data_IF_206437397298
#
_entry.id   IF_206437397298
#
_cell.length_a   1.000
_cell.length_b   1.000
_cell.length_c   1.000
_cell.angle_alpha   90.00
_cell.angle_beta   90.00
_cell.angle_gamma   90.00
#
_symmetry.space_group_name_H-M   'P 1'
#
loop_
_entity.id
_entity.type
_entity.pdbx_description
1 polymer ?
#
# COMPACT_ATOMS: atom_id res chain seq x y z
N UNK A 1 19.54 -6.88 -3.35
CA UNK A 1 19.03 -8.03 -1.91
C UNK A 1 18.73 -8.80 -1.94
N UNK A 2 19.36 -10.09 -0.83
CA UNK A 2 19.34 -11.50 -1.40
C UNK A 2 17.41 -11.43 -0.22
N UNK A 3 17.06 -12.38 -0.93
CA UNK A 3 15.98 -12.79 -0.14
C UNK A 3 15.62 -13.09 1.64
N UNK A 4 17.40 -13.74 2.09
CA UNK A 4 17.38 -14.16 3.23
C UNK A 4 17.60 -12.37 4.16
N UNK A 5 18.51 -11.80 3.59
CA UNK A 5 18.52 -10.31 4.08
C UNK A 5 17.29 -9.67 4.48
N UNK A 6 16.56 -9.75 3.13
CA UNK A 6 14.94 -9.15 3.47
C UNK A 6 14.39 -9.55 4.49
N UNK A 7 14.02 -11.31 4.61
CA UNK A 7 13.28 -11.98 5.26
C UNK A 7 14.07 -11.69 7.19
N UNK A 8 15.52 -10.97 6.97
CA UNK A 8 16.30 -10.88 8.35
C UNK A 8 15.47 -9.70 8.83
N UNK A 9 16.04 -8.58 7.71
CA UNK A 9 15.23 -7.06 8.29
C UNK A 9 13.76 -7.42 8.61
N UNK A 10 12.73 -7.96 7.95
CA UNK A 10 11.38 -8.08 8.48
C UNK A 10 11.21 -9.01 9.73
N UNK A 11 11.94 -9.85 10.05
CA UNK A 11 12.54 -10.64 11.15
C UNK A 11 12.35 -9.46 12.86
N UNK A 12 13.75 -8.66 12.26
CA UNK A 12 13.74 -7.52 13.38
C UNK A 12 12.71 -6.67 13.52
N UNK A 13 12.06 -6.21 12.99
CA UNK A 13 11.15 -4.94 12.27
C UNK A 13 10.12 -5.48 13.79
N UNK A 14 9.69 -6.92 13.41
CA UNK A 14 8.62 -7.75 13.67
C UNK A 14 8.53 -7.96 15.31
N UNK A 15 10.13 -8.67 15.58
CA UNK A 15 10.50 -8.80 17.18
C UNK A 15 10.53 -7.03 17.72
N UNK A 16 11.17 -6.26 17.22
CA UNK A 16 11.48 -5.39 18.32
C UNK A 16 10.32 -3.89 17.96
N UNK A 17 9.34 -3.87 16.83
CA UNK A 17 8.45 -3.16 17.06
C UNK A 17 7.25 -3.36 17.06
N UNK A 18 7.10 -4.67 15.89
CA UNK A 18 5.22 -4.65 15.75
C UNK A 18 5.17 -5.58 16.72
N UNK A 19 5.75 -6.82 17.54
CA UNK A 19 5.31 -7.41 18.88
C UNK A 19 4.86 -6.49 19.70
N UNK A 20 4.56 -5.39 20.18
CA UNK A 20 3.84 -4.96 21.05
C UNK A 20 2.73 -4.65 20.95
N UNK A 21 2.41 -4.06 19.21
CA UNK A 21 1.18 -4.34 19.00
C UNK A 21 0.31 -4.77 18.69
N UNK A 22 0.49 -6.33 18.70
CA UNK A 22 0.04 -7.47 18.20
C UNK A 22 -1.15 -7.37 19.04
N UNK A 23 -1.88 -7.20 19.65
CA UNK A 23 -3.15 -7.20 20.17
C UNK A 23 -4.10 -6.31 18.88
N UNK A 24 -3.48 -5.17 18.53
CA UNK A 24 -4.09 -4.34 17.96
C UNK A 24 -3.98 -4.72 16.58
N UNK A 25 -3.24 -5.63 16.13
CA UNK A 25 -3.14 -6.31 14.73
C UNK A 25 -3.71 -7.96 14.46
N UNK A 26 -4.15 -8.47 15.82
CA UNK A 26 -4.91 -9.40 16.00
C UNK A 26 -6.48 -8.46 15.86
N UNK A 27 -6.57 -7.81 16.85
CA UNK A 27 -8.33 -6.93 15.94
C UNK A 27 -8.50 -6.61 14.83
N UNK A 28 -7.68 -5.86 13.90
CA UNK A 28 -7.56 -5.60 12.64
C UNK A 28 -7.61 -6.74 11.84
N UNK A 29 -6.84 -8.07 12.12
CA UNK A 29 -7.41 -9.12 11.26
C UNK A 29 -8.60 -10.23 11.61
N UNK A 30 -9.24 -10.02 12.29
CA UNK A 30 -10.66 -10.50 13.22
C UNK A 30 -11.20 -9.77 12.15
N UNK A 31 -11.40 -8.23 12.44
CA UNK A 31 -12.36 -7.01 11.38
C UNK A 31 -12.64 -7.67 9.64
N UNK A 32 -11.06 -7.62 9.00
CA UNK A 32 -10.84 -8.04 8.09
C UNK A 32 -11.10 -9.50 7.97
N UNK A 33 -11.40 -10.25 8.28
CA UNK A 33 -12.11 -11.69 8.21
C UNK A 33 -13.70 -11.84 8.36
N UNK A 34 -14.39 -10.12 9.33
CA UNK A 34 -15.53 -10.00 8.98
C UNK A 34 -15.98 -9.44 7.55
N UNK A 35 -14.86 -8.43 7.09
CA UNK A 35 -14.95 -7.39 5.84
C UNK A 35 -14.88 -8.99 4.84
N UNK A 36 -14.43 -9.96 4.91
CA UNK A 36 -14.37 -10.96 3.50
C UNK A 36 -15.40 -11.77 3.60
N UNK A 37 -16.14 -12.08 4.91
CA UNK A 37 -17.35 -12.32 5.38
C UNK A 37 -18.10 -12.08 4.29
N UNK A 38 -18.56 -10.24 4.95
CA UNK A 38 -19.86 -9.67 4.57
C UNK A 38 -19.47 -9.95 2.74
N UNK A 39 -18.31 -9.43 2.53
CA UNK A 39 -18.15 -9.11 1.03
C UNK A 39 -18.61 -10.51 -0.29
N UNK A 40 -18.27 -11.82 0.75
CA UNK A 40 -18.93 -13.14 0.19
C UNK A 40 -20.20 -13.12 0.41
N UNK A 41 -20.89 -13.16 1.44
CA UNK A 41 -22.20 -12.88 1.79
C UNK A 41 -23.18 -11.76 0.65
N UNK A 42 -22.75 -10.61 0.29
CA UNK A 42 -22.94 -9.75 -0.80
C UNK A 42 -23.03 -10.46 -2.10
N UNK A 43 -21.95 -10.94 -2.26
CA UNK A 43 -21.59 -12.04 -3.56
C UNK A 43 -22.91 -13.09 -3.54
N UNK A 44 -22.76 -13.90 -2.58
CA UNK A 44 -24.46 -14.93 -2.22
C UNK A 44 -25.09 -14.65 -2.50
N UNK A 45 -25.48 -13.09 -1.60
CA UNK A 45 -26.67 -12.29 -1.96
C UNK A 45 -27.58 -12.44 -3.04
N UNK A 46 -26.65 -11.95 -4.30
CA UNK A 46 -26.93 -11.48 -5.35
C UNK A 46 -27.84 -12.73 -6.25
N UNK A 47 -27.66 -13.80 -5.96
CA UNK A 47 -28.14 -15.19 -6.58
C UNK A 47 -29.81 -15.17 -6.62
N UNK A 48 -30.07 -15.05 -5.34
CA UNK A 48 -31.69 -15.42 -4.38
C UNK A 48 -31.59 -13.91 -4.91
N UNK A 49 -31.29 -12.86 -5.08
CA UNK A 49 -31.93 -11.40 -5.31
C UNK A 49 -32.59 -11.73 -6.62
N UNK A 50 -31.85 -12.25 -7.19
CA UNK A 50 -32.17 -12.20 -8.85
C UNK A 50 -33.17 -13.40 -8.98
N UNK A 51 -33.09 -14.67 -8.79
CA UNK A 51 -33.99 -15.55 -8.57
C UNK A 51 -35.30 -15.01 -8.24
N UNK A 52 -35.31 -14.68 -6.81
CA UNK A 52 -36.43 -14.50 -5.80
C UNK A 52 -37.52 -13.78 -6.43
N UNK A 53 -36.74 -12.45 -6.47
CA UNK A 53 -37.37 -10.88 -6.73
C UNK A 53 -37.86 -11.24 -8.13
N UNK A 54 -36.88 -11.36 -9.07
CA UNK A 54 -37.97 -11.17 -10.57
C UNK A 54 -38.23 -12.17 -11.21
N UNK A 55 -37.94 -13.89 -10.92
CA UNK A 55 -38.13 -14.98 -11.40
C UNK A 55 -39.29 -15.17 -10.77
N UNK A 56 -39.41 -15.80 -9.25
CA UNK A 56 -40.68 -15.89 -8.41
C UNK A 56 -41.68 -15.04 -8.30
N UNK A 57 -40.96 -13.44 -7.88
CA UNK A 57 -41.74 -12.72 -7.45
C UNK A 57 -42.50 -12.86 -6.20
N UNK A 58 -41.51 -13.47 -5.46
CA UNK A 58 -41.73 -13.40 -3.97
C UNK A 58 -41.75 -12.43 -3.31
N UNK A 59 -42.65 -11.87 -2.95
CA UNK A 59 -43.08 -10.32 -2.12
C UNK A 59 -42.39 -10.07 -0.59
N UNK A 60 -42.41 -11.88 -0.05
CA UNK A 60 -41.54 -11.78 1.13
C UNK A 60 -40.19 -11.58 1.32
N UNK A 61 -39.41 -12.09 0.34
CA UNK A 61 -38.00 -12.02 0.03
C UNK A 61 -38.08 -11.14 -0.66
N UNK A 62 -38.93 -10.30 -1.48
CA UNK A 62 -38.43 -8.63 -2.00
C UNK A 62 -37.87 -7.81 -1.30
N UNK A 63 -38.42 -8.06 0.07
CA UNK A 63 -38.06 -7.16 1.23
C UNK A 63 -36.64 -7.21 2.06
N UNK A 64 -36.76 -8.88 2.44
CA UNK A 64 -35.79 -9.40 2.99
C UNK A 64 -34.56 -9.02 2.65
N UNK A 65 -34.68 -9.46 1.10
CA UNK A 65 -33.04 -9.70 0.54
C UNK A 65 -32.23 -8.23 0.37
N UNK A 66 -33.21 -7.11 0.12
CA UNK A 66 -32.65 -5.56 -0.15
C UNK A 66 -31.82 -5.29 1.64
N UNK A 67 -32.71 -5.59 2.43
CA UNK A 67 -32.61 -5.56 3.87
C UNK A 67 -31.04 -6.02 4.32
N UNK A 68 -30.77 -7.38 3.94
CA UNK A 68 -29.99 -8.46 3.97
C UNK A 68 -28.09 -7.66 3.38
N UNK A 69 -28.79 -7.30 2.04
CA UNK A 69 -27.58 -6.30 1.21
C UNK A 69 -27.08 -5.53 2.12
N UNK A 70 -27.86 -3.93 2.38
CA UNK A 70 -27.71 -3.28 3.10
C UNK A 70 -26.86 -3.58 4.83
N UNK A 71 -27.76 -4.69 5.29
CA UNK A 71 -26.80 -4.90 6.47
C UNK A 71 -25.52 -5.67 6.38
N UNK A 72 -25.08 -6.18 4.92
CA UNK A 72 -23.68 -6.72 4.67
C UNK A 72 -22.88 -5.75 4.51
N UNK A 73 -23.67 -4.39 3.90
CA UNK A 73 -22.87 -3.39 3.12
C UNK A 73 -22.15 -2.55 4.63
N UNK A 74 -23.38 -2.28 5.50
CA UNK A 74 -23.20 -1.89 6.55
C UNK A 74 -21.99 -2.34 7.22
N UNK A 75 -22.44 -3.57 7.64
CA UNK A 75 -21.25 -4.51 8.39
C UNK A 75 -19.90 -4.62 7.84
N UNK A 76 -19.47 -4.46 6.74
CA UNK A 76 -18.30 -4.39 5.28
C UNK A 76 -18.44 -3.02 5.75
N UNK A 77 -18.82 -1.82 5.72
CA UNK A 77 -18.31 -0.55 5.96
C UNK A 77 -17.71 -0.38 6.59
N UNK A 78 -18.55 -0.72 8.87
CA UNK A 78 -18.08 -0.56 9.72
C UNK A 78 -16.97 -1.22 10.08
N UNK A 79 -16.63 -2.70 9.62
CA UNK A 79 -15.35 -3.35 10.01
C UNK A 79 -14.25 -2.58 9.14
N UNK A 80 -14.33 -2.49 8.40
CA UNK A 80 -13.23 -2.06 7.32
C UNK A 80 -12.56 -1.05 7.98
N UNK A 81 -13.51 0.07 8.54
CA UNK A 81 -13.48 1.65 9.12
C UNK A 81 -12.59 1.26 9.99
N UNK A 82 -13.10 0.30 10.86
CA UNK A 82 -12.01 0.56 12.38
C UNK A 82 -11.14 -0.65 12.24
N UNK A 83 -10.99 -1.48 10.85
CA UNK A 83 -9.99 -2.34 11.02
C UNK A 83 -8.56 -1.66 10.40
N UNK A 84 -9.24 -0.40 9.51
CA UNK A 84 -8.07 0.31 8.98
C UNK A 84 -7.70 1.56 10.46
N UNK A 85 -8.41 2.06 10.61
CA UNK A 85 -8.51 2.58 12.11
C UNK A 85 -7.08 2.53 12.80
N UNK A 86 -7.60 0.88 13.19
CA UNK A 86 -6.44 0.39 14.08
C UNK A 86 -5.06 0.00 13.90
N UNK A 87 -5.12 -0.14 12.19
CA UNK A 87 -3.85 -0.56 11.69
C UNK A 87 -2.96 0.57 11.29
N UNK A 88 -3.45 1.72 11.02
CA UNK A 88 -2.88 3.06 11.15
C UNK A 88 -2.18 3.70 11.71
N UNK A 89 -2.94 3.47 13.35
CA UNK A 89 -2.59 3.90 14.47
C UNK A 89 -1.18 3.19 14.94
N UNK A 90 -1.33 1.70 14.57
CA UNK A 90 -0.14 1.12 14.64
C UNK A 90 1.19 1.72 13.84
N UNK A 91 0.52 1.30 12.68
CA UNK A 91 1.76 2.15 11.48
C UNK A 91 2.65 3.56 11.81
N UNK A 92 1.61 4.47 12.28
CA UNK A 92 2.63 5.42 13.08
C UNK A 92 3.36 5.50 14.19
N UNK A 93 2.83 4.57 14.94
CA UNK A 93 3.52 4.73 16.28
C UNK A 93 4.53 3.99 16.31
N UNK A 94 4.73 2.75 14.97
CA UNK A 94 5.88 1.89 14.60
C UNK A 94 6.97 3.58 13.86
N UNK A 95 6.51 4.05 12.95
CA UNK A 95 7.79 5.09 12.62
C UNK A 95 8.05 5.86 13.21
N UNK A 96 7.55 6.84 14.38
CA UNK A 96 7.49 7.71 15.33
C UNK A 96 8.66 6.83 16.13
N UNK A 97 8.16 5.35 16.86
CA UNK A 97 9.44 4.66 17.50
C UNK A 97 11.04 4.62 16.47
N UNK A 98 10.93 4.57 15.34
CA UNK A 98 12.00 4.67 13.80
C UNK A 98 12.53 5.83 14.16
N UNK A 99 11.64 6.73 13.79
CA UNK A 99 12.05 8.13 14.02
C UNK A 99 13.14 8.76 15.01
N UNK A 100 12.38 8.44 16.28
CA UNK A 100 13.33 8.69 17.52
C UNK A 100 14.35 8.10 17.67
N UNK A 101 14.18 6.47 17.42
CA UNK A 101 15.54 6.08 17.29
C UNK A 101 16.59 6.71 16.80
N UNK A 102 16.12 6.81 15.45
CA UNK A 102 17.32 7.30 13.98
C UNK A 102 18.10 8.65 15.35
N UNK A 103 16.90 9.70 15.56
CA UNK A 103 17.10 10.79 15.80
C UNK A 103 18.13 11.01 17.19
N UNK A 104 17.71 9.54 17.79
CA UNK A 104 18.77 9.53 19.43
C UNK A 104 19.85 9.11 18.81
N UNK A 105 20.26 8.07 17.45
CA UNK A 105 21.52 7.53 16.91
C UNK A 105 22.29 8.98 16.39
N UNK A 106 21.82 10.02 15.66
CA UNK A 106 22.52 11.12 15.29
C UNK A 106 22.94 12.14 16.13
N UNK A 107 21.89 12.31 17.00
CA UNK A 107 22.17 12.95 18.24
C UNK A 107 23.69 12.40 19.21
N UNK A 108 24.02 11.27 19.20
CA UNK A 108 25.21 10.70 19.74
C UNK A 108 26.17 10.28 18.97
N UNK A 109 26.05 10.37 17.85
CA UNK A 109 26.79 10.08 16.67
C UNK A 109 28.42 10.76 16.56
N UNK A 110 29.71 10.37 16.45
CA UNK A 110 30.45 11.06 16.14
C UNK A 110 30.48 12.18 15.09
N UNK A 111 31.23 13.43 15.31
CA UNK A 111 31.23 14.64 13.91
C UNK A 111 31.58 14.19 12.73
N UNK A 112 32.73 13.00 12.69
CA UNK A 112 33.17 12.68 11.66
C UNK A 112 32.38 11.79 11.01
N UNK A 113 31.32 11.24 11.54
CA UNK A 113 30.33 10.14 11.17
C UNK A 113 29.32 10.84 10.53
N UNK A 114 28.69 12.50 11.36
CA UNK A 114 27.88 13.12 10.53
C UNK A 114 28.45 14.20 9.28
N UNK A 115 29.78 14.35 9.55
CA UNK A 115 30.63 15.15 8.58
C UNK A 115 30.72 14.50 6.80
N UNK A 116 30.66 13.13 6.71
CA UNK A 116 31.16 12.35 6.09
C UNK A 116 29.58 11.72 5.26
N UNK A 117 28.45 12.16 5.47
CA UNK A 117 27.31 12.55 4.65
C UNK A 117 26.52 14.00 5.12
N UNK A 118 26.22 14.31 3.89
CA UNK A 118 25.30 15.75 3.51
C UNK A 118 24.21 15.37 4.21
N UNK A 119 23.49 16.54 5.60
CA UNK A 119 22.94 16.70 6.45
C UNK A 119 21.50 16.11 5.55
N UNK A 120 20.87 16.46 4.58
CA UNK A 120 20.00 16.54 3.61
C UNK A 120 19.70 14.79 3.55
N UNK A 121 20.45 13.97 3.49
CA UNK A 121 20.26 12.17 3.22
C UNK A 121 20.05 11.91 5.20
N UNK A 122 20.31 11.98 6.22
CA UNK A 122 19.90 12.01 7.23
C UNK A 122 17.81 12.23 7.30
N UNK A 123 17.97 13.98 7.10
CA UNK A 123 16.61 14.73 7.44
C UNK A 123 15.34 13.40 6.28
N UNK A 124 15.84 12.98 4.82
CA UNK A 124 15.36 12.26 4.16
C UNK A 124 14.78 11.23 4.05
N UNK A 125 15.98 10.21 5.22
CA UNK A 125 15.57 8.72 5.52
C UNK A 125 14.82 8.83 7.02
N UNK A 126 14.66 10.22 7.94
CA UNK A 126 13.95 10.16 9.03
C UNK A 126 12.24 10.61 8.50
N UNK A 127 12.27 11.60 7.24
CA UNK A 127 11.08 11.46 7.15
C UNK A 127 10.47 10.58 5.85
N UNK A 128 10.99 10.94 5.07
CA UNK A 128 10.97 9.56 3.89
C UNK A 128 10.68 8.11 4.14
N UNK A 129 11.61 7.89 4.82
CA UNK A 129 12.26 6.31 4.55
C UNK A 129 10.95 5.72 5.94
N UNK A 130 10.94 6.52 6.62
CA UNK A 130 9.68 5.99 7.86
C UNK A 130 8.38 6.25 7.74
N UNK A 131 8.19 7.52 7.04
CA UNK A 131 6.77 7.15 6.02
C UNK A 131 6.82 5.90 5.60
N UNK A 132 7.61 5.55 4.13
CA UNK A 132 7.32 4.51 3.60
C UNK A 132 7.39 3.31 5.05
N UNK A 133 7.74 2.99 5.69
CA UNK A 133 7.66 2.09 6.81
C UNK A 133 6.32 2.08 7.22
N UNK A 134 6.16 3.61 7.93
CA UNK A 134 4.40 3.50 7.83
C UNK A 134 3.97 2.98 7.23
N UNK A 135 3.59 3.04 5.65
CA UNK A 135 2.61 2.79 4.83
C UNK A 135 2.70 1.31 4.22
N UNK A 136 4.17 0.83 4.36
CA UNK A 136 4.13 -0.92 4.23
C UNK A 136 3.38 -1.32 5.55
N UNK A 137 3.49 -0.86 6.72
CA UNK A 137 3.06 -1.85 8.05
C UNK A 137 1.65 -1.03 8.25
N UNK A 138 1.47 -0.51 7.71
CA UNK A 138 -0.64 0.07 7.52
C UNK A 138 -1.22 -0.37 6.68
N UNK A 139 -0.94 -0.13 5.32
CA UNK A 139 -1.94 -0.27 4.29
C UNK A 139 -1.31 -1.55 3.74
N UNK A 140 -0.25 -1.43 3.51
CA UNK A 140 0.79 -2.93 2.73
C UNK A 140 -0.03 -4.05 3.70
N UNK A 141 0.15 -4.40 4.62
CA UNK A 141 0.08 -5.52 5.93
C UNK A 141 -1.80 -5.79 5.82
N UNK A 142 -2.68 -4.80 6.01
CA UNK A 142 -3.94 -4.23 5.84
C UNK A 142 -4.64 -5.00 4.84
N UNK A 143 -4.05 -4.74 3.96
CA UNK A 143 -4.70 -5.32 2.05
C UNK A 143 -4.22 -6.53 1.96
N UNK A 144 -3.04 -7.20 2.59
CA UNK A 144 -2.88 -8.58 1.96
C UNK A 144 -3.21 -8.86 3.00
N UNK A 145 -3.93 -9.41 4.26
CA UNK A 145 -4.71 -9.38 4.83
C UNK A 145 -6.33 -9.71 4.80
N UNK A 146 -6.73 -8.23 4.04
CA UNK A 146 -8.39 -8.11 3.87
C UNK A 146 -8.53 -8.93 2.87
N UNK A 147 -7.49 -8.74 1.76
CA UNK A 147 -7.25 -9.39 0.32
C UNK A 147 -7.65 -10.79 -0.08
N UNK A 148 -6.36 -11.60 0.67
CA UNK A 148 -6.33 -12.64 0.89
C UNK A 148 -7.49 -13.70 1.33
N UNK A 149 -8.08 -12.75 2.92
CA UNK A 149 -9.10 -13.68 3.17
C UNK A 149 -10.65 -13.56 2.62
N UNK A 150 -10.60 -12.03 1.47
CA UNK A 150 -11.23 -11.87 0.76
C UNK A 150 -11.60 -12.91 -0.80
N UNK A 151 -10.39 -13.08 -0.91
CA UNK A 151 -9.80 -14.17 -2.29
C UNK A 151 -10.26 -15.54 -1.56
N UNK A 152 -9.97 -15.99 -0.42
CA UNK A 152 -10.04 -17.18 0.15
C UNK A 152 -11.73 -17.76 0.40
N UNK A 153 -12.70 -16.30 0.45
CA UNK A 153 -14.15 -16.37 0.94
C UNK A 153 -14.32 -16.86 -0.57
N UNK A 154 -14.25 -15.85 -1.11
CA UNK A 154 -14.85 -15.63 -2.60
C UNK A 154 -14.91 -16.93 -3.16
N UNK A 155 -13.30 -17.18 -3.58
CA UNK A 155 -13.07 -18.76 -4.30
C UNK A 155 -13.91 -20.27 -3.67
N UNK A 156 -14.16 -20.26 -2.45
CA UNK A 156 -14.47 -21.19 -1.57
C UNK A 156 -16.27 -20.81 -2.18
N UNK A 157 -16.53 -19.29 -2.24
CA UNK A 157 -18.39 -19.55 -2.33
C UNK A 157 -18.27 -19.82 -3.95
N UNK A 158 -17.11 -19.84 -4.89
CA UNK A 158 -17.18 -19.84 -6.69
C UNK A 158 -17.40 -21.45 -6.15
N UNK A 159 -16.66 -22.02 -5.75
CA UNK A 159 -16.68 -23.55 -5.47
C UNK A 159 -18.23 -24.32 -5.02
N UNK A 160 -18.74 -23.75 -4.35
CA UNK A 160 -20.00 -23.87 -3.81
C UNK A 160 -21.01 -24.04 -4.87
N UNK A 161 -20.64 -23.16 -5.63
CA UNK A 161 -21.92 -22.47 -6.32
C UNK A 161 -21.98 -23.44 -8.01
N UNK A 162 -20.74 -23.10 -8.40
CA UNK A 162 -20.25 -23.79 -10.10
C UNK A 162 -18.54 -24.54 -9.67
N UNK A 163 -18.34 -25.20 -9.50
CA UNK A 163 -17.40 -25.97 -9.54
C UNK A 163 -16.37 -25.96 -10.59
N UNK A 164 -17.56 -26.06 -11.74
CA UNK A 164 -16.65 -26.06 -13.38
C UNK A 164 -16.14 -24.56 -13.61
N UNK A 165 -16.70 -23.76 -13.06
CA UNK A 165 -16.74 -22.09 -13.33
C UNK A 165 -15.35 -21.65 -12.26
N UNK A 166 -15.50 -22.15 -11.44
CA UNK A 166 -14.18 -22.10 -10.10
C UNK A 166 -13.06 -22.51 -10.63
N UNK A 167 -12.86 -23.63 -11.29
CA UNK A 167 -11.95 -24.20 -12.00
C UNK A 167 -11.42 -23.42 -13.10
N UNK A 168 -12.15 -23.14 -14.20
CA UNK A 168 -11.11 -22.23 -14.95
C UNK A 168 -10.92 -20.82 -14.26
N UNK A 169 -11.92 -20.25 -13.39
CA UNK A 169 -10.93 -18.71 -12.80
C UNK A 169 -9.44 -19.76 -11.83
N UNK A 170 -9.45 -20.43 -11.68
CA UNK A 170 -8.30 -21.05 -10.44
C UNK A 170 -7.13 -20.80 -11.58
N UNK A 171 -7.47 -21.46 -12.83
CA UNK A 171 -6.62 -21.96 -13.83
C UNK A 171 -6.27 -20.07 -14.88
N UNK A 172 -6.49 -19.10 -14.37
CA UNK A 172 -6.52 -17.90 -15.04
C UNK A 172 -5.43 -17.09 -14.19
N UNK A 173 -5.89 -17.27 -12.72
CA UNK A 173 -5.21 -17.08 -11.74
C UNK A 173 -3.45 -16.26 -12.18
N UNK A 174 -3.05 -17.72 -12.11
CA UNK A 174 -1.34 -17.26 -12.95
C UNK A 174 -0.72 -16.68 -13.21
N UNK A 175 -1.67 -16.42 -14.44
CA UNK A 175 -1.70 -15.15 -15.53
C UNK A 175 -1.80 -13.88 -15.49
N UNK A 176 -2.77 -13.15 -14.11
CA UNK A 176 -2.93 -12.64 -13.55
C UNK A 176 -1.50 -12.10 -12.70
N UNK A 177 -0.96 -12.96 -11.54
CA UNK A 177 -0.13 -13.49 -10.76
C UNK A 177 1.08 -13.06 -11.81
N UNK A 178 1.45 -13.37 -13.13
CA UNK A 178 2.81 -13.18 -13.75
C UNK A 178 2.69 -11.66 -14.23
N UNK A 179 1.00 -11.14 -14.74
CA UNK A 179 1.12 -9.51 -14.50
C UNK A 179 1.69 -8.71 -13.88
N UNK A 180 0.95 -9.42 -12.94
CA UNK A 180 1.19 -8.45 -11.69
C UNK A 180 2.61 -8.48 -10.62
N UNK A 181 3.08 -9.25 -10.93
CA UNK A 181 4.75 -9.70 -10.04
C UNK A 181 5.45 -8.54 -11.40
N UNK A 182 5.43 -8.70 -12.71
CA UNK A 182 5.94 -7.46 -13.67
C UNK A 182 5.98 -6.43 -13.52
N UNK A 183 4.65 -5.80 -13.22
CA UNK A 183 4.62 -4.33 -12.75
C UNK A 183 5.37 -4.25 -11.21
N UNK A 184 5.26 -5.19 -10.74
CA UNK A 184 5.08 -4.83 -9.24
C UNK A 184 6.74 -4.48 -9.21
N UNK A 185 7.86 -5.62 -9.28
CA UNK A 185 9.15 -5.40 -9.80
C UNK A 185 9.56 -4.14 -11.08
N UNK A 186 8.49 -3.66 -12.11
CA UNK A 186 8.99 -2.54 -12.49
C UNK A 186 8.61 -1.06 -11.29
N UNK A 187 7.77 -1.12 -10.65
CA UNK A 187 7.15 0.02 -9.71
C UNK A 187 8.60 -0.02 -8.87
N UNK A 188 8.34 -0.98 -8.18
CA UNK A 188 9.84 -0.88 -7.21
C UNK A 188 10.67 -0.30 -7.85
N UNK A 189 11.66 -0.96 -8.88
CA UNK A 189 12.47 -0.21 -9.23
C UNK A 189 12.81 0.89 -9.85
N UNK A 190 11.51 2.03 -10.18
CA UNK A 190 11.37 3.57 -10.02
C UNK A 190 10.99 3.76 -8.91
N UNK A 191 10.55 3.43 -7.52
CA UNK A 191 10.46 3.67 -6.77
C UNK A 191 11.69 4.44 -5.65
N UNK A 192 12.40 3.06 -5.81
CA UNK A 192 13.91 3.39 -5.69
C UNK A 192 14.70 4.72 -5.98
N UNK A 193 14.79 4.86 -7.39
CA UNK A 193 15.47 5.65 -8.17
C UNK A 193 14.94 6.68 -7.98
N UNK A 194 13.31 7.21 -7.90
CA UNK A 194 12.53 8.55 -7.05
C UNK A 194 12.98 9.00 -5.59
N UNK A 195 13.07 7.53 -5.11
CA UNK A 195 13.30 8.42 -3.64
C UNK A 195 14.79 8.80 -3.65
N UNK A 196 16.19 8.40 -4.39
CA UNK A 196 17.45 8.59 -4.55
C UNK A 196 17.33 10.10 -4.99
N UNK A 197 16.58 10.30 -5.38
CA UNK A 197 16.75 11.99 -6.34
C UNK A 197 16.47 12.67 -5.34
N UNK A 198 15.14 12.52 -4.59
CA UNK A 198 14.38 13.01 -3.32
C UNK A 198 15.72 13.41 -2.50
N UNK A 199 16.31 12.21 -2.36
CA UNK A 199 17.49 13.00 -1.29
C UNK A 199 18.25 13.64 -1.71
N UNK A 200 18.70 13.25 -3.15
CA UNK A 200 19.56 14.37 -3.41
C UNK A 200 19.15 15.85 -3.72
N UNK A 201 17.84 16.05 -3.77
CA UNK A 201 16.98 17.49 -4.17
C UNK A 201 17.08 17.84 -2.59
N UNK A 202 16.61 17.48 -1.65
CA UNK A 202 16.56 17.73 -0.37
C UNK A 202 17.91 18.25 0.09
N UNK A 203 18.97 17.58 -0.23
CA UNK A 203 20.36 17.99 0.42
C UNK A 203 20.58 19.28 -0.30
N UNK A 204 20.28 19.31 -2.14
CA UNK A 204 20.67 20.58 -2.37
C UNK A 204 19.69 21.37 -2.17
N UNK A 205 18.00 21.27 -1.37
CA UNK A 205 17.62 22.64 -1.11
C UNK A 205 18.42 22.99 0.33
N UNK A 206 18.66 21.82 1.31
CA UNK A 206 19.57 22.37 2.26
C UNK A 206 20.95 23.24 2.51
N UNK A 207 21.92 23.32 1.04
CA UNK A 207 23.03 24.24 0.65
C UNK A 207 22.51 25.28 -0.08
N UNK A 208 21.24 25.09 -0.78
CA UNK A 208 20.75 26.70 -1.21
C UNK A 208 20.06 27.77 0.34
N UNK A 209 19.87 27.17 0.90
CA UNK A 209 19.75 27.79 2.66
C UNK A 209 20.49 28.17 3.40
N UNK A 210 21.38 27.16 3.48
CA UNK A 210 22.72 27.43 3.83
C UNK A 210 23.72 28.41 3.23
N UNK A 211 23.87 28.62 2.36
CA UNK A 211 24.54 29.51 0.62
C UNK A 211 23.78 30.50 0.40
N UNK A 212 22.45 30.70 1.04
CA UNK A 212 21.47 31.83 0.20
C UNK A 212 21.98 33.38 0.42
N UNK A 213 22.91 33.62 1.32
CA UNK A 213 23.45 35.26 1.17
C UNK A 213 25.03 35.08 0.16
N UNK A 214 25.58 34.01 0.22
CA UNK A 214 26.44 33.87 -0.83
C UNK A 214 25.97 33.97 -2.33
N UNK A 215 24.66 32.94 -2.70
CA UNK A 215 23.97 33.28 -3.95
C UNK A 215 23.52 34.12 -4.05
N UNK A 216 23.39 35.17 -3.43
CA UNK A 216 22.67 36.63 -3.67
C UNK A 216 23.90 37.50 -3.86
N UNK A 217 25.25 37.51 -3.21
CA UNK A 217 26.08 38.00 -3.23
C UNK A 217 26.98 37.72 -4.62
N UNK A 218 26.89 36.36 -4.86
CA UNK A 218 27.75 35.94 -6.27
C UNK A 218 26.57 36.39 -7.56
N UNK A 219 25.70 36.63 -7.37
CA UNK A 219 24.46 36.97 -8.74
C UNK A 219 24.09 35.91 -8.98
N UNK A 220 23.95 34.30 -8.64
CA UNK A 220 23.71 32.97 -9.35
C UNK A 220 22.22 32.45 -8.69
N UNK A 221 21.64 33.15 -8.32
CA UNK A 221 20.17 32.82 -8.38
C UNK A 221 19.68 32.12 -9.32
N UNK A 222 20.08 32.93 -10.76
CA UNK A 222 19.60 32.10 -12.22
C UNK A 222 20.09 30.45 -12.14
N UNK A 223 21.18 30.26 -12.05
CA UNK A 223 22.21 29.15 -12.03
C UNK A 223 21.40 28.26 -10.81
N UNK A 224 21.18 28.08 -10.27
CA UNK A 224 20.64 27.62 -8.82
C UNK A 224 19.08 27.52 -8.72
N UNK A 225 18.19 28.44 -9.62
CA UNK A 225 17.06 27.96 -10.01
C UNK A 225 16.66 27.06 -11.06
N UNK A 226 17.78 26.96 -12.12
CA UNK A 226 18.18 25.69 -13.22
C UNK A 226 18.21 24.53 -12.84
N UNK A 227 19.38 24.73 -11.97
CA UNK A 227 19.47 23.45 -11.26
C UNK A 227 18.29 22.43 -10.30
N UNK A 228 17.39 23.70 -9.40
CA UNK A 228 16.50 23.14 -9.09
C UNK A 228 15.37 22.63 -10.12
N UNK A 229 15.17 23.76 -11.46
CA UNK A 229 14.22 23.03 -12.04
C UNK A 229 14.64 21.46 -12.41
N UNK A 230 15.57 21.47 -12.54
CA UNK A 230 16.46 19.94 -13.49
C UNK A 230 16.34 18.19 -12.59
N UNK A 231 16.39 19.38 -10.81
CA UNK A 231 15.58 18.16 -9.88
C UNK A 231 14.65 17.88 -10.47
N UNK A 232 13.70 18.86 -10.13
CA UNK A 232 12.07 18.74 -10.38
C UNK A 232 11.47 18.26 -11.52
N UNK A 233 11.78 18.54 -12.28
CA UNK A 233 11.89 17.89 -13.84
C UNK A 233 11.59 16.66 -13.96
N UNK A 234 13.17 15.90 -12.78
CA UNK A 234 13.84 14.27 -12.81
C UNK A 234 12.53 13.54 -11.73
N UNK A 235 12.61 14.40 -10.58
CA UNK A 235 11.23 13.82 -10.13
C UNK A 235 9.83 14.00 -10.66
N UNK A 236 9.33 14.70 -11.03
CA UNK A 236 8.27 14.79 -12.08
C UNK A 236 8.23 13.12 -12.96
N UNK A 237 9.26 13.17 -14.05
CA UNK A 237 9.40 12.44 -14.94
C UNK A 237 9.52 10.51 -13.74
N UNK A 238 10.10 10.77 -13.12
CA UNK A 238 9.60 9.12 -11.69
C UNK A 238 8.31 9.17 -11.35
N UNK A 239 8.22 10.11 -11.04
CA UNK A 239 6.57 9.98 -10.45
C UNK A 239 5.42 9.75 -11.14
N UNK A 240 5.71 10.61 -12.82
CA UNK A 240 4.66 10.18 -13.52
C UNK A 240 4.88 8.69 -14.21
N UNK A 241 6.25 8.32 -14.45
CA UNK A 241 6.45 6.48 -14.79
C UNK A 241 5.87 5.52 -13.70
N UNK A 242 5.89 6.34 -12.59
CA UNK A 242 5.41 5.34 -11.34
C UNK A 242 4.18 5.24 -11.36
N UNK A 243 2.92 6.14 -11.69
CA UNK A 243 1.67 6.48 -11.93
C UNK A 243 1.52 5.84 -12.89
N UNK A 244 2.15 6.07 -14.20
CA UNK A 244 1.75 4.94 -15.56
C UNK A 244 2.31 3.70 -14.96
N UNK A 245 2.87 3.26 -14.58
CA UNK A 245 3.31 1.73 -14.39
C UNK A 245 1.97 0.99 -13.62
N UNK A 246 1.99 1.84 -12.47
CA UNK A 246 0.53 1.55 -11.84
C UNK A 246 -0.64 1.61 -12.33
N UNK A 247 -1.04 2.37 -13.52
CA UNK A 247 -2.33 2.80 -14.18
C UNK A 247 -2.46 1.62 -15.22
N UNK A 248 -1.83 0.85 -15.86
CA UNK A 248 -1.61 0.02 -16.04
C UNK A 248 -1.89 -1.55 -15.91
N UNK A 249 -2.15 -1.31 -14.74
CA UNK A 249 -2.82 -2.58 -13.87
C UNK A 249 -4.45 -3.04 -14.13
N UNK A 250 -5.13 -1.65 -13.91
CA UNK A 250 -6.63 -1.59 -14.22
C UNK A 250 -6.97 -2.32 -16.06
N UNK A 251 -6.01 -2.14 -16.91
CA UNK A 251 -6.85 -2.52 -18.44
C UNK A 251 -6.28 -3.64 -18.55
N UNK A 252 -5.09 -3.89 -17.78
CA UNK A 252 -4.53 -5.41 -18.14
C UNK A 252 -5.98 -6.39 -17.10
N UNK A 253 -6.26 -5.94 -15.99
CA UNK A 253 -7.36 -6.82 -15.75
C UNK A 253 -8.68 -6.55 -15.84
N UNK A 254 -8.58 -5.41 -16.12
CA UNK A 254 -10.31 -5.35 -17.19
C UNK A 254 -10.52 -6.73 -18.49
N UNK A 255 -9.21 -6.44 -19.28
CA UNK A 255 -9.29 -7.73 -20.33
C UNK A 255 -9.87 -8.66 -19.61
N UNK A 256 -8.28 -9.12 -18.73
CA UNK A 256 -8.29 -10.60 -18.25
C UNK A 256 -9.73 -11.01 -18.05
N UNK A 257 -10.56 -9.93 -16.86
CA UNK A 257 -11.80 -11.17 -16.42
C UNK A 257 -13.16 -10.42 -17.67
N UNK A 258 -13.14 -9.51 -18.98
CA UNK A 258 -13.90 -9.89 -20.21
C UNK A 258 -13.27 -10.93 -20.94
N UNK A 259 -12.07 -11.73 -20.79
CA UNK A 259 -11.73 -12.79 -21.85
C UNK A 259 -12.69 -14.29 -20.43
N UNK A 260 -12.91 -13.51 -19.38
CA UNK A 260 -13.01 -14.90 -18.50
C UNK A 260 -14.50 -14.87 -18.23
N UNK A 261 -14.96 -13.94 -18.85
CA UNK A 261 -17.22 -13.77 -19.13
C UNK A 261 -17.47 -14.35 -20.12
N UNK A 262 -16.57 -13.64 -21.16
CA UNK A 262 -16.87 -14.49 -23.13
C UNK A 262 -16.46 -15.76 -23.06
#
# INVERSE_FOLDING_TARGET
>A
MKLNELIAILKRLYKEHVKKYFKRIMLSLVLSLIVAASTSATAWLLDPAVKKIFIDQDKTLAWLIPIGIVFAFSTKGISLYFARLNIIKVGFRIAGELQKKITNIILLADIETLDNRHSGRYISNINYDCAQVQTLVSTGVLNLMKDSFSLIALVSLMFYQNWKLAIFAVFMMPLAIFFAKNLGKRIGKVQVEAGEISGDFTSFLSEIFKASKMIRIYQKEDDEKDNAKNFINRLVEKNVKIASVMIRATPIMETLTGFMIA
#
